data_IF_525405292733
#
_entry.id   IF_525405292733
#
_cell.length_a   1.000
_cell.length_b   1.000
_cell.length_c   1.000
_cell.angle_alpha   90.00
_cell.angle_beta   90.00
_cell.angle_gamma   90.00
#
_symmetry.space_group_name_H-M   'P 1'
#
loop_
_entity.id
_entity.type
_entity.pdbx_description
1 polymer ?
#
# COMPACT_ATOMS: atom_id res chain seq x y z
N UNK A 1 36.18 -29.35 -67.53
CA UNK A 1 36.66 -28.86 -66.22
C UNK A 1 35.59 -28.12 -65.76
N UNK A 2 34.70 -28.56 -64.83
CA UNK A 2 33.77 -27.84 -64.72
C UNK A 2 33.64 -27.90 -62.79
N UNK A 3 33.36 -27.14 -61.91
CA UNK A 3 33.57 -26.86 -60.31
C UNK A 3 32.23 -27.59 -60.10
N UNK A 4 32.62 -28.72 -59.32
CA UNK A 4 31.61 -28.94 -58.13
C UNK A 4 30.93 -27.85 -57.40
N UNK A 5 29.80 -27.69 -57.40
CA UNK A 5 29.04 -26.80 -56.18
C UNK A 5 28.45 -27.72 -55.08
N UNK A 6 29.04 -27.18 -53.83
CA UNK A 6 29.22 -28.04 -52.21
C UNK A 6 27.51 -27.50 -51.74
N UNK A 7 26.55 -27.70 -51.80
CA UNK A 7 25.49 -27.46 -50.71
C UNK A 7 26.36 -26.58 -49.17
N UNK A 8 25.52 -25.41 -49.56
CA UNK A 8 26.13 -24.50 -47.79
C UNK A 8 25.11 -24.90 -46.67
N UNK A 9 25.14 -26.20 -45.59
CA UNK A 9 24.52 -25.63 -44.68
C UNK A 9 24.58 -24.58 -44.32
N UNK A 10 23.73 -23.65 -44.36
CA UNK A 10 23.26 -22.49 -43.61
C UNK A 10 21.91 -22.87 -42.58
N UNK A 11 21.56 -23.35 -41.93
CA UNK A 11 20.20 -23.24 -41.17
C UNK A 11 20.74 -23.40 -39.79
N UNK A 12 19.61 -22.86 -38.91
CA UNK A 12 19.82 -22.43 -37.76
C UNK A 12 21.15 -21.80 -37.28
N UNK A 13 21.57 -20.27 -36.49
CA UNK A 13 20.29 -20.08 -35.25
C UNK A 13 19.71 -18.71 -35.76
N UNK A 14 18.40 -18.46 -35.51
CA UNK A 14 17.65 -17.43 -35.40
C UNK A 14 16.18 -17.98 -35.00
N UNK A 15 15.80 -18.56 -34.23
CA UNK A 15 14.92 -19.15 -33.32
C UNK A 15 14.90 -18.88 -31.50
N UNK A 16 16.13 -18.79 -31.04
CA UNK A 16 16.22 -18.70 -29.69
C UNK A 16 16.11 -17.61 -28.92
N UNK A 17 15.96 -16.18 -29.61
CA UNK A 17 15.69 -15.01 -29.12
C UNK A 17 14.99 -14.03 -28.15
N UNK A 18 13.62 -14.78 -28.39
CA UNK A 18 12.21 -14.68 -28.78
C UNK A 18 11.65 -15.14 -26.75
N UNK A 19 11.87 -15.57 -26.59
CA UNK A 19 10.88 -16.01 -25.23
C UNK A 19 11.74 -15.96 -24.14
N UNK A 20 12.37 -14.11 -23.97
CA UNK A 20 12.40 -13.60 -23.12
C UNK A 20 11.71 -12.38 -22.83
N UNK A 21 10.84 -12.51 -22.94
CA UNK A 21 9.29 -11.57 -22.75
C UNK A 21 9.07 -11.18 -21.53
N UNK A 22 10.36 -10.77 -20.79
CA UNK A 22 9.91 -10.15 -19.08
C UNK A 22 8.55 -9.89 -18.96
N UNK A 23 8.08 -10.83 -18.43
CA UNK A 23 6.73 -10.72 -17.80
C UNK A 23 7.30 -9.50 -16.39
N UNK A 24 6.85 -8.36 -16.73
CA UNK A 24 6.84 -7.39 -15.49
C UNK A 24 6.60 -8.27 -14.63
N UNK A 25 7.01 -8.37 -13.43
CA UNK A 25 6.90 -9.27 -12.24
C UNK A 25 6.27 -8.34 -11.19
N UNK A 26 4.97 -8.03 -11.51
CA UNK A 26 3.98 -7.49 -10.16
C UNK A 26 3.98 -8.93 -8.74
N UNK A 27 4.21 -8.20 -7.51
CA UNK A 27 3.82 -9.39 -7.00
C UNK A 27 2.67 -9.79 -6.71
N UNK A 28 2.05 -11.40 -7.11
CA UNK A 28 0.93 -11.89 -7.25
C UNK A 28 0.04 -11.15 -6.10
N UNK A 29 -0.85 -11.21 -5.90
CA UNK A 29 -1.99 -10.39 -5.31
C UNK A 29 -2.16 -11.87 -3.48
N UNK A 30 -2.37 -12.71 -4.21
CA UNK A 30 -2.26 -13.95 -3.05
C UNK A 30 -0.91 -14.22 -2.60
N UNK A 31 -0.16 -15.10 -1.37
CA UNK A 31 1.01 -15.97 -1.38
C UNK A 31 0.35 -17.41 -1.97
N UNK A 32 1.37 -17.64 -2.81
CA UNK A 32 1.32 -19.48 -2.97
C UNK A 32 1.43 -20.27 -1.89
N UNK A 33 0.57 -21.62 -2.17
CA UNK A 33 0.47 -22.18 -0.74
C UNK A 33 2.01 -22.83 -0.09
N UNK A 34 2.37 -23.33 -0.89
CA UNK A 34 4.11 -23.73 -0.56
C UNK A 34 4.62 -22.78 -0.04
N UNK A 35 5.15 -21.50 -0.24
CA UNK A 35 5.81 -20.55 -0.06
C UNK A 35 5.18 -20.21 1.88
N UNK A 36 3.81 -20.26 1.45
CA UNK A 36 2.86 -20.27 2.90
C UNK A 36 3.24 -20.90 3.74
N UNK A 37 2.98 -22.47 3.27
CA UNK A 37 3.36 -23.22 4.47
C UNK A 37 5.20 -23.14 4.94
N UNK A 38 5.93 -22.48 4.16
CA UNK A 38 7.56 -22.13 5.11
C UNK A 38 7.92 -20.83 5.84
N UNK A 39 6.41 -20.31 6.25
CA UNK A 39 6.36 -18.98 7.20
C UNK A 39 5.92 -19.38 8.67
N UNK A 40 6.58 -19.64 9.40
CA UNK A 40 6.24 -20.02 10.82
C UNK A 40 6.30 -18.75 11.90
N UNK A 41 7.66 -17.52 11.19
CA UNK A 41 7.82 -16.29 12.19
C UNK A 41 7.95 -15.12 11.09
N UNK A 42 6.97 -14.26 11.55
CA UNK A 42 6.84 -12.84 10.53
C UNK A 42 6.97 -11.76 11.78
N UNK A 43 7.46 -11.05 11.13
CA UNK A 43 7.67 -9.55 11.78
C UNK A 43 6.59 -8.95 10.42
N UNK A 44 6.52 -7.40 11.62
CA UNK A 44 5.67 -6.22 10.93
C UNK A 44 6.60 -5.11 10.76
N UNK A 45 6.27 -4.62 9.73
CA UNK A 45 7.08 -3.24 9.49
C UNK A 45 5.74 -2.26 9.06
N UNK A 46 5.69 -0.83 9.80
CA UNK A 46 5.25 -0.09 9.26
C UNK A 46 5.82 1.27 8.87
N UNK A 47 5.50 1.59 7.63
CA UNK A 47 6.26 2.89 7.41
C UNK A 47 4.93 4.19 6.49
N UNK A 48 3.94 4.11 6.85
CA UNK A 48 2.45 4.32 6.05
C UNK A 48 2.31 6.01 7.11
N UNK A 49 3.29 5.94 8.01
CA UNK A 49 2.35 7.16 8.78
C UNK A 49 3.53 7.91 9.13
N UNK A 50 4.51 8.62 8.22
CA UNK A 50 5.52 9.58 8.45
C UNK A 50 4.62 10.76 8.33
N UNK A 51 3.68 10.76 7.20
CA UNK A 51 3.38 11.90 6.75
C UNK A 51 1.41 11.82 6.54
N UNK A 52 0.71 12.75 6.57
CA UNK A 52 -0.46 13.10 6.60
C UNK A 52 -0.70 14.00 5.66
N UNK A 53 -1.66 13.69 4.61
CA UNK A 53 -2.12 14.63 3.47
C UNK A 53 -3.53 15.76 4.15
N UNK A 54 -3.52 16.91 4.06
CA UNK A 54 -5.19 17.27 3.79
C UNK A 54 -4.73 17.77 2.57
N UNK A 55 -6.25 17.40 2.14
CA UNK A 55 -6.47 18.15 0.55
C UNK A 55 -7.84 18.45 0.93
N UNK A 56 -8.03 19.90 0.02
CA UNK A 56 -9.21 20.69 0.10
C UNK A 56 -9.56 20.83 -1.43
N UNK A 57 -10.70 20.73 -1.75
CA UNK A 57 -10.98 21.09 -3.47
C UNK A 57 -12.07 21.90 -3.33
N UNK A 58 -11.99 23.07 -3.54
CA UNK A 58 -13.23 24.06 -4.31
C UNK A 58 -14.35 23.38 -5.03
N UNK A 59 -15.08 24.53 -5.28
CA UNK A 59 -15.81 24.39 -6.72
C UNK A 59 -15.53 24.68 -7.79
N UNK A 60 -14.18 25.54 -7.80
CA UNK A 60 -13.36 25.63 -8.81
C UNK A 60 -11.68 25.62 -8.86
N UNK A 61 -11.12 25.39 -9.55
CA UNK A 61 -9.12 24.79 -9.32
C UNK A 61 -8.69 26.22 -8.42
N UNK A 62 -9.21 27.44 -8.32
CA UNK A 62 -8.56 28.31 -7.69
C UNK A 62 -8.94 28.35 -5.90
N UNK A 63 -9.64 27.43 -5.50
CA UNK A 63 -9.83 27.43 -3.86
C UNK A 63 -9.38 26.12 -3.77
N UNK A 64 -8.22 25.20 -4.68
CA UNK A 64 -7.81 23.49 -3.87
C UNK A 64 -6.55 24.15 -2.85
N UNK A 65 -6.43 23.55 -1.89
CA UNK A 65 -5.40 23.65 -0.64
C UNK A 65 -4.83 22.32 -0.60
N UNK A 66 -3.65 22.04 -0.22
CA UNK A 66 -3.00 21.11 0.01
C UNK A 66 -1.90 21.24 1.08
N UNK A 67 -1.85 20.31 2.28
CA UNK A 67 -1.04 20.73 3.15
C UNK A 67 -0.36 19.53 3.38
N UNK A 68 1.08 19.06 3.34
CA UNK A 68 1.60 18.09 3.88
C UNK A 68 2.25 18.00 5.35
N UNK A 69 1.96 17.19 6.08
CA UNK A 69 1.87 17.25 7.83
C UNK A 69 2.91 16.24 8.52
N UNK A 70 3.77 16.18 8.86
CA UNK A 70 4.76 15.51 9.56
C UNK A 70 3.80 14.56 11.07
N UNK A 71 3.56 13.79 10.88
CA UNK A 71 3.13 13.38 12.00
C UNK A 71 3.94 11.75 12.34
N UNK A 72 5.00 11.62 12.04
CA UNK A 72 6.04 11.22 12.63
C UNK A 72 5.66 10.58 14.09
N UNK A 73 6.17 11.62 14.79
CA UNK A 73 5.76 11.51 16.54
C UNK A 73 4.57 11.29 17.00
N UNK A 74 4.11 10.81 15.83
CA UNK A 74 2.61 10.27 16.69
C UNK A 74 2.36 8.96 17.00
N UNK A 75 3.57 8.70 16.30
CA UNK A 75 3.86 6.74 16.68
C UNK A 75 2.67 5.92 16.36
N UNK A 76 2.48 6.31 15.21
CA UNK A 76 1.04 5.50 13.92
C UNK A 76 1.35 4.38 14.31
N UNK A 77 2.33 4.21 13.33
CA UNK A 77 3.17 3.04 12.70
C UNK A 77 3.96 2.06 14.02
N UNK A 78 4.22 2.39 14.97
CA UNK A 78 4.33 1.23 16.10
C UNK A 78 2.66 0.49 16.84
N UNK A 79 1.88 1.52 16.35
CA UNK A 79 0.46 0.79 16.90
C UNK A 79 -0.18 0.01 15.89
N UNK A 80 0.09 0.41 14.78
CA UNK A 80 -0.35 -0.73 13.20
C UNK A 80 0.36 -1.96 13.22
N UNK A 81 1.78 -1.41 13.38
CA UNK A 81 2.31 -2.81 13.85
C UNK A 81 1.85 -3.96 14.84
N UNK A 82 1.89 -3.45 15.72
CA UNK A 82 0.91 -4.12 16.60
C UNK A 82 -0.45 -4.43 16.50
N UNK A 83 -1.13 -4.25 16.00
CA UNK A 83 -2.73 -4.30 15.61
C UNK A 83 -2.59 -5.27 14.55
N UNK A 84 -1.72 -5.72 13.77
CA UNK A 84 -1.32 -6.11 12.87
C UNK A 84 -0.86 -7.72 13.30
N UNK A 85 0.04 -7.57 13.71
CA UNK A 85 0.67 -8.50 14.65
C UNK A 85 0.11 -9.30 15.56
N UNK A 86 -1.70 -8.33 16.43
CA UNK A 86 -2.19 -9.39 17.21
C UNK A 86 -3.13 -9.76 16.04
N UNK A 87 -3.80 -9.21 14.94
CA UNK A 87 -4.46 -9.85 13.84
C UNK A 87 -3.87 -11.20 13.26
N UNK A 88 -2.32 -11.16 13.29
CA UNK A 88 -1.95 -11.95 12.09
C UNK A 88 -1.56 -13.34 13.64
N UNK A 89 -1.57 -13.17 14.97
CA UNK A 89 -1.42 -14.16 16.09
C UNK A 89 -2.90 -15.21 15.94
N UNK A 90 -3.91 -14.62 15.62
CA UNK A 90 -4.66 -15.46 15.36
C UNK A 90 -5.07 -16.42 14.27
N UNK A 91 -4.01 -16.34 13.42
CA UNK A 91 -3.89 -17.15 12.33
C UNK A 91 -2.99 -18.46 13.00
N UNK A 92 -3.96 -19.35 12.70
CA UNK A 92 -2.95 -20.95 13.62
C UNK A 92 -2.02 -21.09 12.69
N UNK A 93 -0.79 -20.98 13.04
CA UNK A 93 0.52 -21.47 12.19
C UNK A 93 1.56 -20.05 12.11
N UNK A 94 1.27 -19.00 12.68
CA UNK A 94 1.89 -18.11 12.72
C UNK A 94 2.66 -17.28 13.79
N UNK A 95 3.65 -17.24 14.35
CA UNK A 95 4.49 -16.83 15.57
C UNK A 95 4.55 -15.24 14.88
N UNK A 96 4.02 -14.36 15.52
CA UNK A 96 4.18 -12.90 15.36
C UNK A 96 5.47 -12.48 15.88
N UNK A 97 6.82 -12.01 15.66
CA UNK A 97 8.19 -11.08 16.48
C UNK A 97 7.92 -9.80 16.33
N UNK A 98 7.58 -9.63 17.46
CA UNK A 98 7.72 -8.21 17.73
C UNK A 98 8.99 -7.93 18.13
N UNK A 99 9.67 -6.62 17.25
CA UNK A 99 10.86 -5.69 16.98
C UNK A 99 10.60 -4.34 16.56
N UNK A 100 11.54 -3.89 16.75
CA UNK A 100 11.52 -2.33 16.12
C UNK A 100 12.57 -2.27 14.80
N UNK A 101 11.53 -1.91 13.78
CA UNK A 101 12.53 -2.00 13.06
C UNK A 101 12.84 -0.70 12.86
N UNK A 102 14.07 -0.91 11.99
CA UNK A 102 14.68 0.52 11.22
C UNK A 102 13.97 1.54 10.03
N UNK A 103 13.01 1.83 10.40
CA UNK A 103 12.33 2.81 10.04
C UNK A 103 12.16 3.31 8.52
N UNK A 104 13.69 4.08 8.53
CA UNK A 104 14.68 5.04 7.64
C UNK A 104 14.91 4.10 6.12
N UNK A 105 15.20 3.33 6.51
CA UNK A 105 15.35 1.95 5.85
C UNK A 105 14.46 1.18 4.65
N UNK A 106 12.96 1.62 5.38
CA UNK A 106 11.76 1.13 4.73
C UNK A 106 11.59 2.17 3.89
N UNK A 107 11.51 3.07 4.29
CA UNK A 107 10.57 4.43 3.70
C UNK A 107 11.11 4.23 1.91
N UNK A 108 12.06 4.07 1.48
CA UNK A 108 12.19 3.83 -0.10
C UNK A 108 11.03 3.51 -0.55
N UNK A 109 10.39 1.82 -0.06
CA UNK A 109 9.26 1.32 -0.65
C UNK A 109 8.06 2.48 -1.10
N UNK A 110 7.88 3.33 -0.11
CA UNK A 110 6.72 4.40 -0.49
C UNK A 110 7.33 5.45 -1.66
N UNK A 111 8.82 5.38 -2.13
CA UNK A 111 9.43 6.15 -3.34
C UNK A 111 8.37 5.85 -4.34
N UNK A 112 7.20 6.69 -4.52
CA UNK A 112 6.19 7.02 -6.00
C UNK A 112 7.08 7.09 -7.19
N UNK A 113 7.82 6.83 -7.58
CA UNK A 113 9.02 7.17 -9.22
C UNK A 113 7.97 6.49 -10.21
N UNK A 114 7.29 6.99 -10.93
CA UNK A 114 6.96 7.28 -11.81
C UNK A 114 5.60 8.09 -12.30
N UNK A 115 5.62 9.27 -12.28
CA UNK A 115 4.28 10.16 -12.87
C UNK A 115 3.33 10.01 -13.71
N UNK A 116 2.92 8.57 -14.24
CA UNK A 116 1.82 8.15 -15.16
C UNK A 116 1.59 6.87 -15.17
N UNK A 117 2.24 6.13 -14.10
CA UNK A 117 1.69 4.36 -14.21
C UNK A 117 1.44 4.26 -12.81
N UNK A 118 0.49 3.24 -12.50
CA UNK A 118 0.13 2.59 -11.45
C UNK A 118 1.45 2.66 -10.57
N UNK A 119 1.03 3.54 -9.27
CA UNK A 119 2.59 3.50 -8.49
C UNK A 119 2.51 2.58 -7.55
N UNK A 120 3.66 0.96 -7.95
CA UNK A 120 3.81 -0.15 -7.23
C UNK A 120 4.81 -0.01 -6.19
N UNK A 121 4.71 -0.16 -4.98
CA UNK A 121 6.37 0.24 -4.30
C UNK A 121 7.42 -0.66 -4.98
N UNK A 122 8.33 0.14 -4.43
CA UNK A 122 9.74 -0.50 -4.64
C UNK A 122 10.45 -1.21 -3.58
N UNK A 123 9.57 -2.43 -3.28
CA UNK A 123 9.74 -3.08 -3.38
C UNK A 123 11.62 -4.01 -3.24
N UNK A 124 11.99 -3.94 -4.21
CA UNK A 124 13.44 -3.99 -4.42
C UNK A 124 14.43 -2.99 -4.05
N UNK A 125 14.19 -2.07 -3.42
CA UNK A 125 14.94 -0.90 -2.81
C UNK A 125 14.90 -0.91 -1.65
N UNK A 126 13.83 -1.48 -0.94
CA UNK A 126 14.09 -2.28 0.48
C UNK A 126 14.21 -3.33 1.06
N UNK A 127 14.50 -4.42 -0.25
CA UNK A 127 15.35 -5.76 0.11
C UNK A 127 16.54 -5.88 0.79
N UNK A 128 17.30 -5.00 1.07
CA UNK A 128 18.33 -5.26 2.15
C UNK A 128 18.14 -4.58 3.78
N UNK A 129 17.43 -4.00 3.43
CA UNK A 129 16.76 -3.52 5.17
C UNK A 129 15.69 -4.77 5.28
N UNK A 130 15.19 -5.51 4.71
CA UNK A 130 14.12 -6.48 5.13
C UNK A 130 15.47 -7.65 5.20
N UNK A 131 16.14 -8.08 4.98
CA UNK A 131 17.27 -9.18 5.13
C UNK A 131 18.14 -9.40 6.59
N UNK A 132 18.14 -7.92 6.66
CA UNK A 132 18.80 -7.65 7.62
C UNK A 132 18.26 -7.44 8.91
N UNK A 133 17.19 -6.85 8.97
CA UNK A 133 15.63 -7.11 9.98
C UNK A 133 15.94 -8.57 9.73
N UNK A 134 15.31 -9.64 9.53
CA UNK A 134 14.97 -11.08 8.89
C UNK A 134 16.11 -11.67 9.98
N UNK A 135 17.43 -10.82 9.86
CA UNK A 135 18.39 -12.34 10.61
C UNK A 135 18.50 -11.75 11.82
N UNK A 136 18.27 -10.34 11.91
CA UNK A 136 18.46 -9.63 13.25
C UNK A 136 17.21 -10.61 14.49
N UNK A 137 16.28 -10.87 13.96
CA UNK A 137 15.13 -11.16 15.08
C UNK A 137 14.84 -13.00 14.57
N UNK A 138 15.64 -13.74 13.51
CA UNK A 138 15.06 -14.78 13.20
C UNK A 138 13.91 -15.04 12.72
N UNK A 139 13.69 -14.29 11.57
CA UNK A 139 12.18 -13.97 10.91
C UNK A 139 12.16 -15.11 9.51
N UNK A 140 10.83 -15.63 8.86
CA UNK A 140 10.45 -16.59 7.75
C UNK A 140 10.54 -15.42 6.68
N UNK A 141 9.70 -14.60 7.14
CA UNK A 141 8.91 -13.51 6.23
C UNK A 141 8.95 -11.60 7.16
N UNK A 142 8.47 -10.80 6.47
CA UNK A 142 7.89 -9.27 7.07
C UNK A 142 7.06 -8.91 6.24
N UNK A 143 5.73 -8.76 6.97
CA UNK A 143 4.58 -7.63 6.74
C UNK A 143 5.01 -6.66 6.87
N UNK A 144 4.86 -5.72 5.39
CA UNK A 144 5.61 -4.51 5.38
C UNK A 144 4.42 -3.50 4.91
N UNK A 145 3.88 -2.65 5.66
CA UNK A 145 2.31 -1.86 5.55
C UNK A 145 3.28 -0.37 5.21
N UNK A 146 2.93 -0.13 3.44
CA UNK A 146 3.42 1.13 2.86
C UNK A 146 2.40 2.40 2.34
N UNK A 147 2.53 3.23 1.63
CA UNK A 147 1.25 4.21 1.66
C UNK A 147 1.22 3.60 0.08
N UNK A 148 -0.12 3.49 0.47
CA UNK A 148 -0.95 3.15 -0.94
C UNK A 148 -1.67 4.50 -1.82
N UNK A 149 -2.01 4.23 -2.75
CA UNK A 149 -3.02 5.32 -3.76
C UNK A 149 -4.32 5.05 -3.87
N UNK A 150 -4.89 5.69 -3.92
CA UNK A 150 -6.24 5.54 -5.04
C UNK A 150 -6.23 5.64 -5.94
N UNK A 151 -7.13 4.88 -7.22
CA UNK A 151 -6.57 5.32 -8.83
C UNK A 151 -6.96 6.81 -9.12
N UNK A 152 -6.45 7.14 -9.82
CA UNK A 152 -5.92 8.38 -10.33
C UNK A 152 -7.76 9.41 -10.57
N UNK A 153 -8.85 8.22 -10.98
CA UNK A 153 -10.07 8.87 -11.83
C UNK A 153 -11.10 8.92 -10.18
N UNK A 154 -10.20 9.35 -9.11
CA UNK A 154 -11.42 9.48 -8.81
C UNK A 154 -12.49 10.88 -8.35
N UNK A 155 -12.05 11.74 -9.11
CA UNK A 155 -13.08 12.95 -9.55
C UNK A 155 -12.46 13.19 -10.59
N UNK A 156 -14.06 12.82 -11.98
CA UNK A 156 -14.32 12.18 -12.99
C UNK A 156 -13.51 14.38 -13.67
N UNK A 157 -12.90 14.82 -13.70
CA UNK A 157 -12.61 16.07 -14.15
C UNK A 157 -10.99 16.90 -13.32
N UNK A 158 -11.11 16.19 -12.08
CA UNK A 158 -9.67 16.62 -11.43
C UNK A 158 -8.19 15.51 -10.64
N UNK A 159 -7.00 15.51 -11.30
CA UNK A 159 -6.23 15.28 -11.04
C UNK A 159 -5.89 14.25 -9.16
N UNK A 160 -7.07 14.15 -8.66
CA UNK A 160 -6.55 14.27 -7.22
C UNK A 160 -6.62 12.81 -6.71
N UNK A 161 -5.65 11.97 -5.88
CA UNK A 161 -5.31 11.12 -5.44
C UNK A 161 -5.41 11.25 -4.08
N UNK A 162 -5.92 10.05 -3.24
CA UNK A 162 -5.53 10.08 -2.11
C UNK A 162 -4.22 9.17 -1.51
N UNK A 163 -3.63 9.56 -1.10
CA UNK A 163 -2.12 8.42 -0.63
C UNK A 163 -1.90 8.79 0.67
N UNK A 164 -1.20 7.61 1.07
CA UNK A 164 -1.01 6.93 2.42
C UNK A 164 -2.42 6.89 3.62
N UNK A 165 -1.75 8.20 4.53
CA UNK A 165 -2.93 8.84 5.39
C UNK A 165 -3.21 9.97 4.80
N UNK A 166 -4.12 10.78 5.46
CA UNK A 166 -5.29 12.27 5.04
C UNK A 166 -6.62 12.65 5.60
N UNK A 167 -7.08 13.96 5.22
CA UNK A 167 -7.92 14.22 5.35
C UNK A 167 -8.36 14.96 3.96
N UNK A 168 -9.41 14.86 4.07
CA UNK A 168 -10.05 15.20 2.34
C UNK A 168 -11.17 15.84 2.52
N UNK A 169 -11.36 16.42 1.88
CA UNK A 169 -12.66 17.55 1.80
C UNK A 169 -12.80 18.01 0.09
N UNK A 170 -14.45 17.97 0.00
CA UNK A 170 -14.48 18.63 -1.28
C UNK A 170 -15.74 19.81 -1.40
N UNK A 171 -15.65 20.68 -1.59
CA UNK A 171 -16.82 21.95 -1.93
C UNK A 171 -17.68 21.39 -3.45
N UNK A 172 -18.74 20.57 -3.05
CA UNK A 172 -19.38 20.32 -4.06
C UNK A 172 -20.87 20.67 -3.22
N UNK A 173 -22.12 21.04 -3.77
CA UNK A 173 -22.91 21.07 -3.32
C UNK A 173 -23.75 19.72 -2.73
N UNK A 174 -24.35 19.50 -1.70
CA UNK A 174 -25.06 18.36 -1.37
C UNK A 174 -25.54 17.54 -2.24
N UNK A 175 -24.87 16.48 -2.71
CA UNK A 175 -25.66 15.79 -3.81
C UNK A 175 -26.43 14.58 -3.00
N UNK A 176 -27.48 14.04 -3.46
CA UNK A 176 -28.84 13.62 -2.19
C UNK A 176 -27.64 12.27 -1.99
N UNK A 177 -26.63 11.71 -2.52
CA UNK A 177 -25.82 10.26 -2.48
C UNK A 177 -24.99 11.31 -1.62
N UNK A 178 -24.33 12.36 -1.31
CA UNK A 178 -22.87 12.26 -0.87
C UNK A 178 -23.49 13.74 0.17
N UNK A 179 -23.13 12.68 1.51
CA UNK A 179 -23.29 13.82 2.57
C UNK A 179 -21.66 14.25 3.42
N UNK A 180 -21.19 13.29 2.80
CA UNK A 180 -19.75 13.42 3.53
C UNK A 180 -18.78 14.04 2.86
N UNK A 181 -19.03 15.28 2.51
CA UNK A 181 -17.80 16.24 2.06
C UNK A 181 -16.25 16.11 2.41
N UNK A 182 -16.20 15.68 3.79
CA UNK A 182 -15.00 15.44 4.72
C UNK A 182 -15.04 14.77 5.00
N UNK A 183 -13.95 13.90 5.13
CA UNK A 183 -13.50 12.51 5.45
C UNK A 183 -11.51 12.55 6.13
N UNK A 184 -11.48 11.45 6.90
CA UNK A 184 -10.39 10.86 7.38
C UNK A 184 -10.10 9.66 7.08
N UNK A 185 -8.96 9.16 6.08
CA UNK A 185 -8.79 8.42 5.23
C UNK A 185 -7.02 7.59 5.61
N UNK A 186 -7.22 6.24 5.30
CA UNK A 186 -5.83 5.58 5.31
C UNK A 186 -6.09 4.57 3.67
N UNK A 187 -5.03 4.99 3.04
CA UNK A 187 -4.91 4.24 1.96
C UNK A 187 -3.43 3.77 1.98
N UNK A 188 -3.47 2.37 1.99
CA UNK A 188 -2.23 1.37 2.61
C UNK A 188 -2.00 0.50 1.85
N UNK A 189 -0.74 -0.03 1.67
CA UNK A 189 -0.88 -1.57 0.64
C UNK A 189 0.04 -2.39 2.03
N UNK A 190 -0.25 -3.86 1.73
CA UNK A 190 0.61 -4.74 2.51
C UNK A 190 1.42 -5.43 1.84
N UNK A 191 2.53 -5.57 1.95
CA UNK A 191 3.53 -6.77 1.24
C UNK A 191 4.08 -7.83 2.12
N UNK A 192 4.50 -8.83 1.78
CA UNK A 192 4.87 -10.05 2.41
C UNK A 192 6.32 -9.94 1.38
N UNK A 193 7.24 -10.02 2.34
CA UNK A 193 8.19 -9.76 1.56
C UNK A 193 9.22 -11.22 2.35
N UNK A 194 10.00 -12.18 1.72
CA UNK A 194 10.15 -13.43 2.20
C UNK A 194 11.60 -12.90 2.72
N UNK A 195 12.08 -13.14 3.96
CA UNK A 195 13.79 -13.65 4.09
C UNK A 195 14.60 -14.03 4.08
N UNK A 196 14.66 -14.63 2.71
CA UNK A 196 15.66 -15.70 1.97
C UNK A 196 15.93 -14.75 1.21
N UNK A 197 15.17 -14.19 -0.18
CA UNK A 197 15.46 -13.70 -1.20
C UNK A 197 15.22 -12.06 -1.24
N UNK A 198 14.36 -11.28 0.27
CA UNK A 198 14.01 -10.00 -0.22
C UNK A 198 13.01 -9.68 -1.21
N UNK A 199 12.67 -10.47 -1.96
CA UNK A 199 11.12 -10.52 -3.04
C UNK A 199 9.99 -10.59 -2.37
N UNK A 200 9.13 -9.75 -2.74
CA UNK A 200 7.90 -9.46 -2.24
C UNK A 200 7.37 -11.20 -3.03
N UNK A 201 6.67 -11.80 -1.87
CA UNK A 201 5.92 -12.96 -2.23
C UNK A 201 3.86 -12.22 -2.24
N UNK A 202 3.62 -11.40 -2.20
CA UNK A 202 2.69 -10.91 -2.17
C UNK A 202 2.11 -9.71 -1.60
N UNK A 203 1.26 -8.89 -2.84
CA UNK A 203 0.89 -7.41 -2.07
C UNK A 203 -0.82 -7.44 -1.68
N UNK A 204 -1.21 -6.63 -1.10
CA UNK A 204 -2.82 -6.78 -1.09
C UNK A 204 -2.72 -5.10 -0.46
N UNK A 205 -4.11 -4.20 -1.49
CA UNK A 205 -4.47 -3.02 -0.67
C UNK A 205 -4.93 -3.34 0.54
N UNK A 206 -4.94 -2.21 1.49
CA UNK A 206 -5.91 -2.36 2.79
C UNK A 206 -7.20 -1.96 2.62
N UNK A 207 -8.23 -2.78 2.90
CA UNK A 207 -9.70 -2.93 2.57
C UNK A 207 -10.46 -3.39 3.50
N UNK A 208 -11.12 -2.59 3.78
CA UNK A 208 -12.73 -3.08 5.04
C UNK A 208 -13.50 -4.36 3.74
N UNK A 209 -14.16 -4.62 2.82
CA UNK A 209 -14.33 -5.79 2.18
C UNK A 209 -13.90 -5.94 1.02
N UNK A 210 -13.19 -6.53 0.06
CA UNK A 210 -12.87 -7.42 -1.06
C UNK A 210 -13.64 -7.67 -2.04
N UNK A 211 -14.89 -7.41 -1.82
CA UNK A 211 -15.82 -7.42 -3.18
C UNK A 211 -15.43 -6.16 -4.56
N UNK A 212 -15.89 -7.00 -5.76
CA UNK A 212 -15.60 -6.68 -6.75
C UNK A 212 -15.13 -5.16 -7.27
N UNK A 213 -14.11 -4.50 -7.10
CA UNK A 213 -13.67 -3.10 -7.09
C UNK A 213 -13.62 -2.70 -8.63
N UNK A 214 -14.97 -2.99 -9.53
CA UNK A 214 -15.39 -2.71 -10.54
C UNK A 214 -15.89 -1.29 -10.79
N UNK A 215 -16.64 -0.73 -9.65
CA UNK A 215 -17.09 0.76 -9.92
C UNK A 215 -16.19 1.87 -8.79
N UNK A 216 -16.21 2.98 -9.82
CA UNK A 216 -15.59 4.49 -8.87
C UNK A 216 -15.92 3.94 -7.57
N UNK A 217 -17.51 4.37 -7.27
CA UNK A 217 -18.34 4.22 -5.89
C UNK A 217 -17.86 3.37 -4.71
N UNK A 218 -17.41 2.44 -5.57
CA UNK A 218 -17.25 0.89 -4.38
C UNK A 218 -15.82 1.24 -4.09
N UNK A 219 -15.08 1.68 -4.46
CA UNK A 219 -13.72 2.17 -4.11
C UNK A 219 -13.66 2.90 -3.09
N UNK A 220 -14.35 3.49 -2.70
CA UNK A 220 -14.21 4.22 -1.86
C UNK A 220 -15.01 3.73 -0.32
N UNK A 221 -16.31 2.77 -0.57
CA UNK A 221 -16.77 2.04 0.49
C UNK A 221 -15.84 0.89 1.24
N UNK A 222 -14.74 0.46 -0.11
CA UNK A 222 -13.80 -0.31 0.65
C UNK A 222 -12.46 0.20 1.30
N UNK A 223 -12.40 1.58 1.06
CA UNK A 223 -11.36 1.71 1.97
C UNK A 223 -11.51 2.51 3.62
N UNK A 224 -10.37 2.34 4.18
CA UNK A 224 -10.63 2.17 5.63
C UNK A 224 -10.62 3.88 6.04
N UNK A 225 -11.85 4.73 5.34
CA UNK A 225 -12.64 5.58 5.95
C UNK A 225 -13.84 6.41 6.66
N UNK A 226 -13.57 7.42 6.93
CA UNK A 226 -14.59 7.93 8.36
C UNK A 226 -14.86 9.52 8.13
N UNK A 227 -16.18 9.90 8.03
CA UNK A 227 -16.71 11.01 7.96
C UNK A 227 -16.37 11.85 9.12
N UNK A 228 -15.67 13.50 8.64
CA UNK A 228 -14.92 14.38 9.90
C UNK A 228 -16.04 15.39 9.79
N UNK A 229 -16.05 16.29 10.47
CA UNK A 229 -16.53 17.87 10.66
C UNK A 229 -15.77 18.66 9.07
N UNK A 230 -16.27 19.44 8.26
CA UNK A 230 -16.23 19.79 7.60
C UNK A 230 -15.07 21.52 8.21
N UNK A 231 -15.26 21.52 9.24
CA UNK A 231 -14.47 22.43 9.82
C UNK A 231 -12.97 22.13 9.86
N UNK A 232 -12.93 21.04 10.83
CA UNK A 232 -11.61 20.34 10.51
C UNK A 232 -11.13 20.13 9.43
N UNK A 233 -11.78 19.84 8.32
CA UNK A 233 -10.83 19.65 7.03
C UNK A 233 -10.97 20.81 6.27
N UNK A 234 -11.40 21.93 6.63
CA UNK A 234 -11.18 23.63 5.82
C UNK A 234 -10.13 24.19 6.42
N UNK A 235 -9.81 23.62 7.90
CA UNK A 235 -9.10 24.69 8.30
C UNK A 235 -7.55 24.18 7.92
N UNK A 236 -6.61 25.41 7.93
CA UNK A 236 -5.42 25.06 7.45
C UNK A 236 -4.44 23.82 8.88
N UNK A 237 -3.83 23.11 8.27
CA UNK A 237 -3.30 22.16 9.44
C UNK A 237 -2.10 23.06 10.22
N UNK A 238 -1.78 23.76 9.64
CA UNK A 238 -0.93 25.53 10.70
C UNK A 238 -1.58 25.51 11.80
N UNK A 239 -3.14 25.92 11.72
CA UNK A 239 -3.91 26.06 12.54
C UNK A 239 -4.73 24.96 13.43
N UNK A 240 -4.47 24.44 13.29
CA UNK A 240 -5.00 22.62 13.86
C UNK A 240 -4.78 22.83 15.19
N UNK A 241 -5.51 23.04 16.31
CA UNK A 241 -5.36 22.84 17.81
C UNK A 241 -4.75 21.85 18.29
N UNK A 242 -4.28 21.44 19.53
CA UNK A 242 -3.78 20.34 20.00
C UNK A 242 -5.18 19.30 20.03
N UNK A 243 -6.52 19.54 20.97
CA UNK A 243 -7.42 18.75 20.17
C UNK A 243 -7.94 18.57 18.71
N UNK A 244 -7.81 18.97 18.01
CA UNK A 244 -7.98 18.36 16.60
C UNK A 244 -6.88 17.55 16.00
N UNK A 245 -5.56 17.99 16.47
CA UNK A 245 -4.37 16.78 16.51
C UNK A 245 -4.80 15.09 16.99
N UNK A 246 -5.20 15.33 18.07
CA UNK A 246 -5.48 14.85 19.04
C UNK A 246 -6.48 13.62 18.66
N UNK A 247 -7.61 14.09 18.04
CA UNK A 247 -8.71 13.68 17.76
C UNK A 247 -8.42 13.04 16.56
N UNK A 248 -7.71 13.36 15.19
CA UNK A 248 -7.70 13.48 13.92
C UNK A 248 -6.18 11.94 14.06
N UNK A 249 -5.47 11.81 15.11
CA UNK A 249 -4.77 10.65 15.59
C UNK A 249 -5.58 9.42 16.06
N UNK A 250 -6.43 9.97 16.99
CA UNK A 250 -7.82 8.57 17.50
C UNK A 250 -8.19 8.02 16.50
N UNK A 251 -8.81 8.76 15.47
CA UNK A 251 -9.37 8.20 14.08
C UNK A 251 -8.35 7.34 13.62
N UNK A 252 -7.52 8.06 13.31
CA UNK A 252 -6.29 7.23 12.14
C UNK A 252 -6.02 5.92 13.18
N UNK A 253 -5.93 5.69 14.17
CA UNK A 253 -5.51 4.62 15.17
C UNK A 253 -6.62 3.43 15.08
N UNK A 254 -8.09 4.42 14.76
CA UNK A 254 -9.27 3.42 14.30
C UNK A 254 -9.52 3.03 13.39
N UNK A 255 -9.15 3.59 12.17
CA UNK A 255 -9.55 3.34 11.11
C UNK A 255 -9.38 2.38 10.32
N UNK A 256 -7.85 1.27 10.32
CA UNK A 256 -8.28 0.52 9.93
C UNK A 256 -8.69 -1.07 10.65
N UNK A 257 -8.55 -0.90 11.71
CA UNK A 257 -8.97 -2.38 12.74
C UNK A 257 -9.86 -3.21 12.11
N UNK A 258 -10.79 -2.23 11.78
CA UNK A 258 -11.98 -3.54 10.49
C UNK A 258 -11.29 -4.24 9.06
N UNK A 259 -10.06 -2.92 8.69
CA UNK A 259 -9.21 -3.86 7.40
C UNK A 259 -8.43 -4.76 7.45
N UNK A 260 -7.72 -4.98 8.83
CA UNK A 260 -7.11 -6.22 9.13
C UNK A 260 -7.38 -7.41 8.50
N UNK A 261 -8.40 -7.92 9.28
CA UNK A 261 -8.85 -9.45 8.95
C UNK A 261 -9.38 -9.95 7.48
N UNK A 262 -9.80 -8.73 7.02
CA UNK A 262 -10.37 -8.84 5.65
C UNK A 262 -8.94 -8.64 4.77
N UNK A 263 -7.85 -7.89 4.66
CA UNK A 263 -6.78 -7.56 4.13
C UNK A 263 -5.71 -8.73 4.43
N UNK A 264 -5.30 -9.59 5.40
CA UNK A 264 -4.99 -10.16 6.20
C UNK A 264 -5.22 -11.81 5.48
N UNK A 265 -6.65 -12.37 5.31
CA UNK A 265 -7.25 -13.07 4.67
C UNK A 265 -7.14 -13.39 3.13
N UNK A 266 -7.08 -12.14 2.86
CA UNK A 266 -7.27 -12.47 1.14
C UNK A 266 -5.46 -12.17 0.46
N UNK A 267 -4.64 -11.84 1.30
CA UNK A 267 -3.43 -11.95 1.08
C UNK A 267 -2.48 -13.52 1.25
N UNK A 268 -3.50 -14.29 2.30
CA UNK A 268 -2.94 -15.77 2.43
C UNK A 268 -3.97 -16.53 1.59
N UNK A 269 -5.25 -16.64 0.87
CA UNK A 269 -6.46 -17.13 0.54
C UNK A 269 -5.22 -17.67 -0.47
N UNK A 270 -5.27 -19.28 -0.48
CA UNK A 270 -5.08 -20.13 -1.74
C UNK A 270 -5.94 -19.40 -2.92
N UNK A 271 -4.87 -19.28 -3.89
CA UNK A 271 -5.78 -18.57 -5.12
C UNK A 271 -6.84 -19.91 -5.63
N UNK A 272 -7.78 -19.88 -6.12
CA UNK A 272 -8.47 -20.67 -6.64
C UNK A 272 -8.34 -21.47 -7.88
#
# INVERSE_FOLDING_TARGET
MTPFLRPSNVLLPLAVATLLVGCATQPPRAVAPDAMASIKRLGVVSVVADRLARSYTGLTVFGNEYDDIDIASWQLDEQYEEQLGTALADKRSITYVKAVPPRDRFAPANKLERAFASHNQDWEAVAPAVLDYCRANSLDAVMVLTKGETPQQMASSTSQQMMGLGVYARSAPPVPWNTNSSIVYMVGKLGLVDCKSGKALAERRVVIDDSDMSAFLDHLSTLPIRPISTEISRTPSGSWSEATRAQLRAELLTLPKPAWPTTINALFAAKP
#
